data_IF_353292284683
#
_entry.id   IF_353292284683
#
_cell.length_a   1.000
_cell.length_b   1.000
_cell.length_c   1.000
_cell.angle_alpha   90.00
_cell.angle_beta   90.00
_cell.angle_gamma   90.00
#
_symmetry.space_group_name_H-M   'P 1'
#
loop_
_entity.id
_entity.type
_entity.pdbx_description
1 polymer ?
#
# COMPACT_ATOMS: atom_id res chain seq x y z
N UNK A 1 6.27 -7.80 -5.74
CA UNK A 1 4.95 -7.80 -4.61
C UNK A 1 3.63 -7.71 -5.20
N UNK A 2 2.94 -8.41 -4.25
CA UNK A 2 1.16 -8.04 -4.72
C UNK A 2 0.84 -7.86 -3.22
N UNK A 3 -0.52 -7.03 -3.44
CA UNK A 3 -1.57 -7.01 -2.55
C UNK A 3 -2.56 -7.30 -3.15
N UNK A 4 -3.69 -7.57 -1.65
CA UNK A 4 -5.15 -8.09 -2.17
C UNK A 4 -6.41 -6.61 -1.71
N UNK A 5 -7.22 -6.40 -2.26
CA UNK A 5 -8.25 -5.61 -1.79
C UNK A 5 -9.05 -6.11 -2.34
N UNK A 6 -10.63 -5.04 -2.36
CA UNK A 6 -11.71 -4.72 -3.03
C UNK A 6 -12.08 -3.61 -2.78
N UNK A 7 -13.22 -3.11 -4.30
CA UNK A 7 -14.27 -2.14 -4.21
C UNK A 7 -15.61 -2.63 -3.48
N UNK A 8 -16.48 -1.81 -3.49
CA UNK A 8 -17.96 -1.62 -3.06
C UNK A 8 -18.49 -1.53 -4.33
N UNK A 9 -18.99 -2.50 -5.53
CA UNK A 9 -19.63 -2.26 -6.60
C UNK A 9 -20.60 -1.78 -6.22
N UNK A 10 -20.96 -0.53 -6.33
CA UNK A 10 -22.12 0.18 -6.33
C UNK A 10 -23.62 0.33 -7.10
N UNK A 11 -23.00 0.25 -8.51
CA UNK A 11 -24.05 0.25 -9.96
C UNK A 11 -24.60 -0.79 -10.35
N UNK A 12 -26.04 -0.87 -10.05
CA UNK A 12 -27.30 -1.84 -10.42
C UNK A 12 -27.52 -2.85 -9.69
N UNK A 13 -28.47 -2.51 -8.71
CA UNK A 13 -29.12 -3.87 -7.90
C UNK A 13 -30.67 -3.00 -7.90
N UNK A 14 -31.55 -3.59 -8.30
CA UNK A 14 -32.84 -3.36 -8.06
C UNK A 14 -33.20 -4.21 -6.79
N UNK A 15 -33.48 -3.94 -5.39
CA UNK A 15 -33.47 -4.62 -4.02
C UNK A 15 -33.48 -5.85 -3.95
N UNK A 16 -32.21 -6.69 -3.80
CA UNK A 16 -32.26 -8.11 -3.71
C UNK A 16 -31.29 -7.99 -2.94
N UNK A 17 -31.38 -9.15 -1.80
CA UNK A 17 -30.73 -9.18 -0.27
C UNK A 17 -29.41 -9.21 -0.34
N UNK A 18 -28.67 -8.29 0.91
CA UNK A 18 -27.28 -8.05 1.05
C UNK A 18 -26.60 -9.35 0.90
N UNK A 19 -25.88 -9.39 -0.62
CA UNK A 19 -24.83 -10.35 -0.98
C UNK A 19 -23.69 -8.86 -0.57
N UNK A 20 -23.06 -8.83 0.11
CA UNK A 20 -21.67 -8.22 -0.13
C UNK A 20 -20.91 -8.28 -1.72
N UNK A 21 -21.36 -7.37 -1.99
CA UNK A 21 -20.58 -7.47 -3.56
C UNK A 21 -19.76 -7.42 -4.18
N UNK A 22 -18.82 -7.45 -2.88
CA UNK A 22 -17.32 -6.79 -3.10
C UNK A 22 -16.23 -6.89 -4.45
N UNK A 23 -16.08 -6.35 -5.50
CA UNK A 23 -15.20 -6.50 -6.59
C UNK A 23 -13.73 -6.78 -5.94
N UNK A 24 -13.41 -8.04 -5.79
CA UNK A 24 -11.80 -8.43 -5.69
C UNK A 24 -11.01 -7.80 -6.92
N UNK A 25 -9.49 -7.20 -6.01
CA UNK A 25 -8.74 -6.34 -6.74
C UNK A 25 -7.41 -7.25 -6.35
N UNK A 26 -6.52 -7.29 -7.40
CA UNK A 26 -5.18 -7.72 -6.90
C UNK A 26 -4.14 -6.35 -7.76
N UNK A 27 -3.65 -5.88 -6.61
CA UNK A 27 -2.48 -5.04 -6.82
C UNK A 27 -1.02 -5.36 -7.07
N UNK A 28 -0.26 -5.50 -8.43
CA UNK A 28 0.94 -5.63 -8.73
C UNK A 28 2.13 -4.56 -8.64
N UNK A 29 3.21 -4.78 -7.78
CA UNK A 29 3.75 -3.69 -7.66
C UNK A 29 5.08 -4.46 -8.34
N UNK A 30 6.04 -3.87 -9.33
CA UNK A 30 7.03 -4.80 -10.08
C UNK A 30 8.36 -4.39 -10.71
N UNK A 31 9.69 -4.15 -10.59
CA UNK A 31 10.54 -3.13 -11.05
C UNK A 31 10.60 -3.45 -12.48
N UNK A 32 10.34 -3.05 -13.03
CA UNK A 32 10.91 -3.29 -14.72
C UNK A 32 13.00 -3.23 -14.33
N UNK A 33 13.80 -2.57 -13.79
CA UNK A 33 15.29 -2.28 -13.91
C UNK A 33 15.65 -2.34 -12.66
N UNK A 34 16.42 -3.42 -12.44
CA UNK A 34 16.86 -3.78 -10.77
C UNK A 34 18.70 -2.81 -10.56
N UNK A 35 18.93 -2.15 -12.04
CA UNK A 35 20.31 -1.81 -11.83
C UNK A 35 20.31 0.10 -11.87
N UNK A 36 18.98 0.25 -12.25
CA UNK A 36 18.95 1.99 -12.75
C UNK A 36 17.93 2.08 -11.77
N UNK A 37 17.26 3.21 -10.95
CA UNK A 37 16.83 3.99 -10.10
C UNK A 37 15.39 3.16 -9.89
N UNK A 38 15.08 2.81 -8.98
CA UNK A 38 13.52 2.44 -8.10
C UNK A 38 12.17 2.60 -8.96
N UNK A 39 12.71 2.24 -10.39
CA UNK A 39 11.33 2.15 -11.22
C UNK A 39 10.47 1.05 -11.22
N UNK A 40 9.30 1.55 -10.13
CA UNK A 40 8.10 0.67 -9.85
C UNK A 40 7.00 1.02 -10.80
N UNK A 41 6.56 0.02 -11.34
CA UNK A 41 5.21 -0.11 -12.39
C UNK A 41 4.18 -1.05 -11.82
N UNK A 42 2.91 0.46 -11.51
CA UNK A 42 2.19 -0.52 -10.65
C UNK A 42 1.02 -1.44 -11.67
N UNK A 43 0.30 -2.58 -11.48
CA UNK A 43 -0.72 -2.98 -12.34
C UNK A 43 -1.91 -3.48 -11.16
N UNK A 44 -3.30 -3.26 -11.77
CA UNK A 44 -4.29 -3.67 -11.08
C UNK A 44 -5.01 -4.70 -11.84
N UNK A 45 -5.08 -6.07 -11.36
CA UNK A 45 -6.08 -6.69 -11.63
C UNK A 45 -7.13 -6.77 -11.29
N UNK A 46 -8.87 -6.82 -11.87
CA UNK A 46 -9.71 -6.34 -12.08
C UNK A 46 -10.80 -7.72 -12.23
N UNK A 47 -11.22 -8.12 -11.09
CA UNK A 47 -11.87 -9.47 -11.43
C UNK A 47 -13.25 -9.48 -12.02
N UNK A 48 -13.88 -8.65 -12.04
CA UNK A 48 -15.63 -7.96 -12.94
C UNK A 48 -14.85 -8.15 -14.48
N UNK A 49 -13.96 -7.49 -14.78
CA UNK A 49 -13.24 -7.09 -16.52
C UNK A 49 -12.47 -8.60 -16.97
N UNK A 50 -11.81 -9.10 -15.95
CA UNK A 50 -10.92 -10.21 -15.94
C UNK A 50 -9.62 -9.85 -16.61
N UNK A 51 -9.37 -8.87 -16.56
CA UNK A 51 -8.02 -7.82 -17.22
C UNK A 51 -7.36 -6.85 -16.36
N UNK A 52 -5.88 -6.84 -16.62
CA UNK A 52 -4.94 -5.85 -15.84
C UNK A 52 -5.10 -4.45 -16.76
N UNK A 53 -5.04 -4.02 -15.83
CA UNK A 53 -4.81 -2.62 -15.95
C UNK A 53 -3.40 -1.66 -15.39
N UNK A 54 -2.82 -1.14 -16.30
CA UNK A 54 -1.49 -0.58 -15.80
C UNK A 54 -2.02 1.08 -15.21
N UNK A 55 -0.88 1.29 -14.25
CA UNK A 55 -1.69 2.22 -13.33
C UNK A 55 -0.60 3.35 -13.71
N UNK A 56 -0.51 4.51 -14.39
CA UNK A 56 0.17 5.98 -14.30
C UNK A 56 0.66 7.00 -13.02
N UNK A 57 1.04 5.76 -12.33
CA UNK A 57 1.65 6.48 -10.89
C UNK A 57 3.10 6.27 -10.75
N UNK A 58 3.47 8.00 -10.23
CA UNK A 58 4.70 8.15 -9.72
C UNK A 58 5.24 8.72 -8.19
N UNK A 59 4.76 7.76 -7.23
CA UNK A 59 5.39 7.78 -5.65
C UNK A 59 6.96 8.60 -5.56
N UNK A 60 6.46 9.30 -4.62
CA UNK A 60 7.84 10.34 -4.29
C UNK A 60 8.44 9.42 -3.16
N UNK A 61 7.63 8.40 -2.86
CA UNK A 61 8.49 6.96 -1.67
C UNK A 61 8.62 5.81 -2.39
N UNK A 62 9.59 5.07 -2.04
CA UNK A 62 9.67 3.85 -1.90
C UNK A 62 8.86 2.90 -1.15
N UNK A 63 8.40 1.47 -1.49
CA UNK A 63 8.33 0.83 -0.83
C UNK A 63 9.34 -0.64 -0.89
N UNK A 64 10.02 -1.13 0.18
CA UNK A 64 10.76 -2.08 -0.18
C UNK A 64 10.37 -3.25 -0.43
N UNK A 65 11.02 -4.13 -1.12
CA UNK A 65 10.39 -5.16 -1.62
C UNK A 65 10.41 -5.96 -0.59
N UNK A 66 11.04 -6.33 0.37
CA UNK A 66 10.57 -7.20 1.72
C UNK A 66 9.63 -6.80 2.60
N UNK A 67 9.16 -5.42 2.29
CA UNK A 67 8.12 -5.40 3.38
C UNK A 67 6.80 -5.69 2.59
N UNK A 68 5.74 -5.92 3.43
CA UNK A 68 4.92 -6.58 2.91
C UNK A 68 3.75 -5.73 3.17
N UNK A 69 2.55 -5.54 2.31
CA UNK A 69 1.58 -4.44 2.50
C UNK A 69 0.46 -5.42 3.17
N UNK A 70 -0.16 -4.88 4.12
CA UNK A 70 -1.48 -5.43 5.32
C UNK A 70 -2.84 -4.91 4.47
N UNK A 71 -3.46 -5.75 4.34
CA UNK A 71 -4.99 -5.63 4.12
C UNK A 71 -5.82 -4.82 5.28
N UNK A 72 -6.65 -3.73 4.51
CA UNK A 72 -7.85 -3.80 5.88
C UNK A 72 -8.92 -3.02 5.45
N UNK A 73 -10.10 -3.81 5.57
CA UNK A 73 -11.47 -3.07 5.03
C UNK A 73 -11.57 -2.54 3.51
N UNK A 74 -10.76 -3.52 2.48
CA UNK A 74 -10.62 -3.25 1.17
C UNK A 74 -9.37 -3.10 0.55
N UNK A 75 -8.50 -1.63 1.08
CA UNK A 75 -7.23 -1.44 1.02
C UNK A 75 -6.16 -1.86 1.40
N UNK A 76 -5.31 -1.95 0.90
CA UNK A 76 -3.59 -2.13 1.52
C UNK A 76 -2.84 -1.04 1.65
N UNK A 77 -2.48 -1.20 3.09
CA UNK A 77 -1.16 0.03 3.78
C UNK A 77 -0.06 -0.80 3.44
N UNK A 78 0.76 -0.04 3.23
CA UNK A 78 2.58 -0.42 2.64
C UNK A 78 2.94 0.65 3.79
N UNK A 79 4.11 -0.17 4.48
CA UNK A 79 5.51 0.77 5.15
C UNK A 79 6.11 1.45 3.66
N UNK A 80 6.54 2.37 3.60
CA UNK A 80 7.22 3.22 2.79
C UNK A 80 8.52 4.30 3.77
N UNK A 81 9.79 4.53 2.75
CA UNK A 81 10.79 5.25 2.67
C UNK A 81 10.34 6.77 1.88
N UNK A 82 10.23 7.70 2.58
CA UNK A 82 9.63 9.04 2.51
C UNK A 82 11.08 9.52 2.43
N UNK A 83 11.81 9.76 1.27
CA UNK A 83 13.07 11.38 1.29
C UNK A 83 12.41 12.49 1.65
N UNK A 84 12.36 13.40 3.16
CA UNK A 84 12.89 14.89 2.76
C UNK A 84 14.00 15.20 2.70
N UNK A 85 14.21 16.60 1.90
CA UNK A 85 15.25 17.15 1.84
C UNK A 85 15.38 18.60 2.50
N UNK A 86 14.40 19.12 3.66
CA UNK A 86 14.35 20.43 4.74
C UNK A 86 15.99 20.27 5.03
N UNK A 87 17.19 21.09 5.53
CA UNK A 87 18.21 21.16 6.07
C UNK A 87 19.02 19.84 5.79
N UNK A 88 18.61 18.89 4.60
CA UNK A 88 19.92 17.96 4.67
C UNK A 88 18.88 16.42 3.92
N UNK A 89 19.25 15.35 3.88
CA UNK A 89 18.75 13.99 3.40
C UNK A 89 18.04 13.32 4.65
N UNK A 90 16.89 13.77 5.00
CA UNK A 90 16.06 12.97 6.31
C UNK A 90 15.38 11.60 5.24
N UNK A 91 15.05 10.21 5.49
CA UNK A 91 14.47 9.48 5.15
C UNK A 91 13.50 9.16 6.53
N UNK A 92 11.75 9.43 6.25
CA UNK A 92 11.14 9.19 7.01
C UNK A 92 10.28 8.03 6.97
N UNK A 93 10.11 7.35 7.79
CA UNK A 93 9.10 6.09 7.33
C UNK A 93 7.44 6.45 7.33
N UNK A 94 6.60 6.49 6.45
CA UNK A 94 5.42 7.03 6.73
C UNK A 94 4.78 5.60 6.11
N UNK A 95 2.97 5.67 6.82
CA UNK A 95 1.88 4.76 5.93
C UNK A 95 1.59 5.26 4.78
N UNK A 96 1.66 4.63 3.31
CA UNK A 96 0.70 4.99 2.21
C UNK A 96 0.09 3.90 2.04
N UNK A 97 -1.28 4.32 2.09
CA UNK A 97 -2.92 3.70 1.54
C UNK A 97 -2.90 3.53 0.19
N UNK A 98 -3.32 2.01 -0.50
CA UNK A 98 -3.51 2.14 -2.02
C UNK A 98 -5.21 1.91 -1.67
N UNK A 99 -5.78 2.74 -2.20
CA UNK A 99 -7.45 2.91 -2.24
C UNK A 99 -7.47 1.93 -3.37
N UNK A 100 -8.28 0.92 -3.72
CA UNK A 100 -8.63 0.04 -4.52
C UNK A 100 -9.91 0.64 -4.84
N UNK A 101 -10.50 1.18 -4.47
CA UNK A 101 -12.30 1.90 -5.40
C UNK A 101 -11.72 3.23 -6.42
N UNK A 102 -10.69 3.82 -5.61
CA UNK A 102 -10.17 4.60 -6.20
C UNK A 102 -9.32 4.33 -7.78
N UNK A 103 -8.57 3.16 -7.37
CA UNK A 103 -6.83 2.73 -7.90
C UNK A 103 -5.73 3.62 -7.73
N UNK A 104 -5.26 3.99 -6.82
CA UNK A 104 -4.54 5.04 -6.42
C UNK A 104 -3.80 5.04 -4.81
N UNK A 105 -2.88 5.61 -4.55
CA UNK A 105 -2.40 6.25 -3.11
C UNK A 105 -2.84 7.02 -2.67
N UNK A 106 -3.15 6.80 -1.61
CA UNK A 106 -3.79 8.06 -0.79
C UNK A 106 -2.29 8.77 -0.09
N UNK A 107 -2.21 10.05 0.28
CA UNK A 107 -1.71 10.83 0.88
C UNK A 107 -0.87 9.71 2.24
N UNK A 108 0.90 9.92 2.19
CA UNK A 108 1.13 9.51 3.68
C UNK A 108 0.69 9.68 4.78
N UNK A 109 0.58 8.88 5.33
CA UNK A 109 0.28 8.83 6.63
C UNK A 109 1.28 8.97 7.85
N UNK A 110 1.44 10.14 9.09
CA UNK A 110 2.47 9.73 9.54
C UNK A 110 2.62 8.54 10.34
N UNK A 111 4.08 7.91 10.82
CA UNK A 111 3.92 7.17 11.76
C UNK A 111 3.49 7.77 13.43
N UNK A 112 3.08 7.06 14.40
CA UNK A 112 3.02 7.54 15.48
C UNK A 112 4.24 7.88 16.00
N UNK A 113 5.45 7.22 15.79
CA UNK A 113 7.16 7.54 16.44
C UNK A 113 7.33 7.89 14.92
N UNK A 114 9.09 8.85 15.82
CA UNK A 114 9.94 8.77 14.68
C UNK A 114 11.01 7.55 14.49
N UNK A 115 11.37 7.32 13.15
CA UNK A 115 12.02 6.15 12.65
C UNK A 115 13.19 7.08 12.19
N UNK A 116 13.47 8.38 12.55
CA UNK A 116 14.61 8.95 11.85
C UNK A 116 15.79 7.89 11.71
N UNK A 117 16.40 7.57 10.40
CA UNK A 117 17.97 6.44 10.39
C UNK A 117 17.34 5.41 10.56
N UNK A 118 17.58 4.75 9.56
CA UNK A 118 17.78 2.94 9.39
C UNK A 118 17.57 2.00 9.57
N UNK A 119 18.10 1.91 10.63
CA UNK A 119 18.05 0.90 12.24
C UNK A 119 16.68 0.39 12.64
N UNK A 120 15.56 0.70 11.89
CA UNK A 120 14.67 -0.24 12.60
C UNK A 120 14.02 -1.20 11.95
N UNK A 121 13.56 -2.39 12.34
CA UNK A 121 12.79 -3.35 12.21
C UNK A 121 10.95 -2.68 12.10
N UNK A 122 10.39 -2.79 10.97
CA UNK A 122 9.04 -2.04 11.58
C UNK A 122 7.98 -3.49 10.40
N UNK A 123 7.00 -3.74 10.80
CA UNK A 123 6.21 -4.58 10.50
C UNK A 123 4.39 -4.37 10.88
N UNK A 124 3.99 -4.66 9.53
CA UNK A 124 2.44 -4.47 9.72
C UNK A 124 1.95 -6.06 10.24
N UNK A 125 0.68 -5.92 10.77
CA UNK A 125 -0.02 -6.65 10.81
C UNK A 125 -1.44 -6.21 11.35
N UNK A 126 -2.74 -7.09 10.86
CA UNK A 126 -3.95 -6.89 10.68
C UNK A 126 -4.77 -7.46 11.70
N UNK A 127 -5.14 -6.76 13.12
CA UNK A 127 -6.10 -7.39 13.95
C UNK A 127 -7.60 -7.05 13.89
N UNK A 128 -7.83 -8.48 14.02
CA UNK A 128 -9.17 -9.02 13.59
C UNK A 128 -9.93 -8.31 12.56
N UNK A 129 -9.28 -7.75 11.45
CA UNK A 129 -9.71 -7.01 10.26
C UNK A 129 -10.42 -5.97 10.30
N UNK A 130 -9.91 -5.04 11.64
CA UNK A 130 -10.98 -4.19 12.21
C UNK A 130 -9.48 -2.83 12.00
N UNK A 131 -8.51 -3.45 12.43
CA UNK A 131 -7.27 -2.61 12.85
C UNK A 131 -6.33 -2.64 12.23
N UNK A 132 -5.18 -2.32 12.38
CA UNK A 132 -4.05 -2.02 11.89
C UNK A 132 -3.26 -1.79 13.24
N UNK A 133 -2.15 -2.90 12.75
CA UNK A 133 -1.27 -2.94 14.08
C UNK A 133 -0.02 -2.79 13.64
N UNK A 134 0.71 -2.22 14.22
CA UNK A 134 2.71 -1.84 13.98
C UNK A 134 3.25 -1.96 14.84
N UNK A 135 4.21 -3.17 14.46
CA UNK A 135 5.86 -3.82 15.28
C UNK A 135 6.63 -2.69 14.81
N UNK A 136 6.89 -2.04 15.97
CA UNK A 136 8.59 -1.05 15.67
C UNK A 136 9.39 -1.60 17.04
N UNK A 137 10.34 -2.20 15.75
CA UNK A 137 11.68 -2.51 16.90
C UNK A 137 13.30 -1.70 16.45
N UNK A 138 13.80 -0.87 17.41
CA UNK A 138 15.25 -0.64 17.25
C UNK A 138 15.99 -1.17 17.52
N UNK A 139 17.33 -1.46 16.80
CA UNK A 139 17.96 -2.98 16.85
C UNK A 139 18.95 -1.63 18.01
N UNK A 140 19.75 -1.73 19.05
CA UNK A 140 20.36 -1.24 19.93
C UNK A 140 20.16 -0.33 20.80
N UNK A 141 20.43 -0.95 22.22
CA UNK A 141 20.22 0.01 23.54
C UNK A 141 21.60 -1.35 24.08
#
# INVERSE_FOLDING_TARGET
MYAFGYDNNRNHAVKKKKKNNRNHKILRIFNLYPSRNHDFRYQVYDFSSNSWKVLDVKPEWNIHSHQRGVSLKGNTYFPVHKKRTVGGVNIEDVLVCFDFTKERFGPPLPLPFNSYNAENFVSLSCVREEQLAMLYQRWGI
#
